data_IF_000552701056
#
_entry.id   IF_000552701056
#
_cell.length_a   1.000
_cell.length_b   1.000
_cell.length_c   1.000
_cell.angle_alpha   90.00
_cell.angle_beta   90.00
_cell.angle_gamma   90.00
#
_symmetry.space_group_name_H-M   'P 1'
#
loop_
_entity.id
_entity.type
_entity.pdbx_description
1 polymer ?
#
# COMPACT_ATOMS: atom_id res chain seq x y z
N UNK A 1 -2.36 6.99 18.33
CA UNK A 1 -3.59 6.14 18.41
C UNK A 1 -2.63 4.20 17.82
N UNK A 2 -2.33 4.41 16.56
CA UNK A 2 -2.51 2.85 16.37
C UNK A 2 -1.11 2.22 16.91
N UNK A 3 -0.39 2.61 17.20
CA UNK A 3 0.67 1.99 18.54
C UNK A 3 0.19 1.79 19.04
N UNK A 4 -0.59 2.47 19.55
CA UNK A 4 -1.43 2.04 21.18
C UNK A 4 -2.15 0.88 21.22
N UNK A 5 -3.07 0.60 19.84
CA UNK A 5 -3.73 -0.46 19.62
C UNK A 5 -2.82 -1.88 19.30
N UNK A 6 -1.93 -1.85 18.22
CA UNK A 6 -0.81 -2.69 18.48
C UNK A 6 -0.52 -2.82 19.82
N UNK A 7 -0.27 -2.26 20.16
CA UNK A 7 0.59 -2.65 21.60
C UNK A 7 0.16 -3.65 22.35
N UNK A 8 -1.69 -3.47 22.41
CA UNK A 8 -2.26 -4.13 23.34
C UNK A 8 -2.54 -5.40 22.88
N UNK A 9 -2.27 -5.09 21.33
CA UNK A 9 -2.71 -6.48 20.51
C UNK A 9 -1.51 -7.41 21.00
N UNK A 10 -0.19 -6.61 20.79
CA UNK A 10 1.11 -7.93 20.77
C UNK A 10 1.21 -8.07 22.48
N UNK A 11 0.75 -7.37 22.80
CA UNK A 11 1.33 -7.55 24.68
C UNK A 11 0.08 -9.21 25.34
N UNK A 12 -1.38 -8.95 24.78
CA UNK A 12 -1.82 -9.89 25.48
C UNK A 12 -1.35 -11.51 24.44
N UNK A 13 -0.75 -11.00 23.20
CA UNK A 13 -0.46 -12.53 22.39
C UNK A 13 0.82 -12.78 23.34
N UNK A 14 2.12 -11.66 23.81
CA UNK A 14 2.94 -12.22 24.50
C UNK A 14 3.15 -12.22 25.80
N UNK A 15 1.39 -11.98 26.36
CA UNK A 15 1.27 -12.03 27.92
C UNK A 15 2.43 -11.12 28.92
N UNK A 16 2.21 -9.97 28.29
CA UNK A 16 3.09 -8.82 28.49
C UNK A 16 2.36 -8.01 28.91
N UNK A 17 3.04 -6.51 29.46
CA UNK A 17 2.32 -5.26 29.80
C UNK A 17 2.66 -4.23 28.08
N UNK A 18 1.49 -4.22 27.69
CA UNK A 18 1.53 -2.93 26.69
C UNK A 18 2.36 -1.72 26.56
N UNK A 19 3.23 -1.18 28.25
CA UNK A 19 4.49 -0.26 28.09
C UNK A 19 5.39 -1.10 27.41
N UNK A 20 5.61 -2.22 27.73
CA UNK A 20 6.66 -2.73 27.48
C UNK A 20 6.85 -2.97 25.62
N UNK A 21 5.75 -3.32 25.21
CA UNK A 21 5.65 -3.69 23.62
C UNK A 21 5.62 -2.47 23.06
N UNK A 22 5.20 -1.18 23.66
CA UNK A 22 5.30 0.36 23.48
C UNK A 22 6.66 1.14 23.20
N UNK A 23 7.57 0.66 24.42
CA UNK A 23 8.88 0.65 24.61
C UNK A 23 10.12 0.00 23.25
N UNK A 24 9.19 -1.05 23.23
CA UNK A 24 10.43 -1.70 22.08
C UNK A 24 9.64 -1.39 20.52
N UNK A 25 8.56 -0.91 20.32
CA UNK A 25 8.08 -0.12 19.14
C UNK A 25 9.05 0.57 18.86
N UNK A 26 8.91 2.13 19.94
CA UNK A 26 9.93 3.09 19.83
C UNK A 26 11.20 3.02 19.76
N UNK A 27 11.59 1.65 20.25
CA UNK A 27 13.08 1.56 19.55
C UNK A 27 13.66 0.62 18.43
N UNK A 28 12.68 0.05 17.79
CA UNK A 28 12.71 -0.15 16.39
C UNK A 28 12.58 0.75 15.64
N UNK A 29 11.58 2.11 15.90
CA UNK A 29 11.49 2.98 15.17
C UNK A 29 12.56 4.14 15.06
N UNK A 30 13.40 3.98 16.06
CA UNK A 30 14.72 4.97 16.20
C UNK A 30 15.63 3.93 15.97
N UNK A 31 15.22 2.96 15.15
CA UNK A 31 16.12 2.29 13.82
C UNK A 31 17.31 1.19 14.83
N UNK A 32 16.76 0.76 16.32
CA UNK A 32 17.77 -0.67 17.13
C UNK A 32 17.07 -1.69 16.43
N UNK A 33 18.15 -3.02 16.21
CA UNK A 33 17.87 -4.17 15.88
C UNK A 33 17.54 -4.67 17.02
N UNK A 34 16.68 -6.13 16.54
CA UNK A 34 16.56 -6.85 17.89
C UNK A 34 17.17 -7.66 18.66
N UNK A 35 18.17 -7.93 18.31
CA UNK A 35 19.29 -8.64 18.51
C UNK A 35 20.31 -7.72 19.93
N UNK A 36 20.14 -6.04 19.36
CA UNK A 36 20.80 -4.97 20.05
C UNK A 36 20.04 -4.66 21.22
N UNK A 37 18.24 -4.81 21.13
CA UNK A 37 17.40 -4.47 21.84
C UNK A 37 17.43 -5.49 22.83
N UNK A 38 17.70 -6.82 22.70
CA UNK A 38 17.77 -8.01 23.52
C UNK A 38 18.90 -7.82 24.70
N UNK A 39 20.00 -7.38 23.67
CA UNK A 39 21.40 -7.25 24.82
C UNK A 39 21.73 -5.91 25.41
N UNK A 40 20.97 -4.96 24.68
CA UNK A 40 21.66 -3.58 25.63
C UNK A 40 20.57 -2.77 25.86
N UNK A 41 19.64 -2.82 25.95
CA UNK A 41 18.00 -2.10 26.17
C UNK A 41 16.65 -2.85 27.14
N UNK A 42 17.46 -3.91 27.52
CA UNK A 42 16.74 -4.75 28.49
C UNK A 42 16.25 -4.51 29.58
N UNK A 43 16.19 -3.22 30.40
CA UNK A 43 15.70 -2.58 31.21
C UNK A 43 14.80 -1.56 30.74
N UNK A 44 15.01 -1.01 29.06
CA UNK A 44 14.07 0.01 28.74
C UNK A 44 12.73 -1.07 28.24
N UNK A 45 12.47 -2.50 27.65
CA UNK A 45 11.82 -2.89 27.55
C UNK A 45 10.84 -3.87 28.55
N UNK A 46 11.38 -4.03 29.87
CA UNK A 46 11.43 -4.46 31.39
C UNK A 46 11.18 -5.90 30.95
N UNK A 47 12.51 -6.29 30.40
CA UNK A 47 13.19 -7.73 30.67
C UNK A 47 12.73 -8.82 29.39
N UNK A 48 11.91 -8.18 28.11
CA UNK A 48 11.87 -9.23 27.10
C UNK A 48 13.17 -9.51 26.63
N UNK A 49 12.71 -10.93 26.43
CA UNK A 49 13.82 -11.76 25.83
C UNK A 49 13.68 -12.04 24.46
N UNK A 50 14.84 -12.58 23.90
CA UNK A 50 14.69 -12.45 22.36
C UNK A 50 13.92 -13.50 21.83
N UNK A 51 13.62 -14.45 22.29
CA UNK A 51 12.14 -15.36 21.58
C UNK A 51 10.85 -14.01 21.31
N UNK A 52 10.39 -13.58 22.68
CA UNK A 52 9.74 -12.81 22.65
C UNK A 52 9.95 -12.05 21.77
N UNK A 53 10.95 -10.62 21.51
CA UNK A 53 11.14 -9.55 20.58
C UNK A 53 11.08 -10.30 19.19
N UNK A 54 11.58 -11.16 18.71
CA UNK A 54 11.37 -11.82 17.10
C UNK A 54 10.10 -12.43 17.10
N UNK A 55 9.41 -13.02 17.77
CA UNK A 55 7.94 -12.90 17.61
C UNK A 55 6.87 -11.49 17.60
N UNK A 56 7.51 -10.51 18.35
CA UNK A 56 6.90 -9.01 18.31
C UNK A 56 7.68 -8.63 17.12
N UNK A 57 8.80 -8.71 16.57
CA UNK A 57 9.42 -7.98 15.08
C UNK A 57 8.06 -8.38 14.03
N UNK A 58 7.84 -9.67 14.12
CA UNK A 58 7.11 -10.43 13.13
C UNK A 58 5.39 -9.63 13.36
N UNK A 59 4.90 -9.91 14.70
CA UNK A 59 3.85 -8.99 14.57
C UNK A 59 3.60 -7.61 14.10
N UNK A 60 4.45 -6.84 14.54
CA UNK A 60 4.77 -5.42 14.78
C UNK A 60 4.46 -5.37 13.10
N UNK A 61 4.93 -5.99 12.22
CA UNK A 61 5.45 -5.90 10.85
C UNK A 61 3.71 -6.17 10.24
N UNK A 62 3.22 -6.96 10.23
CA UNK A 62 2.35 -7.90 10.11
C UNK A 62 0.84 -7.37 10.24
N UNK A 63 0.98 -6.17 11.19
CA UNK A 63 -0.06 -5.17 12.06
C UNK A 63 -0.13 -4.03 10.92
N UNK A 64 0.84 -3.77 11.02
CA UNK A 64 1.37 -2.42 10.31
C UNK A 64 0.75 -2.10 8.96
N UNK A 65 1.49 -3.51 8.08
CA UNK A 65 0.78 -3.59 6.77
C UNK A 65 -0.30 -3.67 6.99
N UNK A 66 -1.58 -4.84 7.49
CA UNK A 66 -2.67 -4.67 7.53
C UNK A 66 -3.55 -3.30 7.65
N UNK A 67 -2.86 -2.60 8.91
CA UNK A 67 -3.68 -1.14 9.38
C UNK A 67 -3.25 -0.31 7.61
N UNK A 68 -2.11 -0.31 7.20
CA UNK A 68 -1.12 0.67 5.75
C UNK A 68 -2.40 0.25 4.94
N UNK A 69 -2.85 -0.98 4.79
CA UNK A 69 -3.62 -1.47 3.38
C UNK A 69 -5.26 -1.50 3.97
N UNK A 70 -5.53 -1.29 5.32
CA UNK A 70 -7.12 -0.71 5.70
C UNK A 70 -6.96 0.89 5.04
N UNK A 71 -6.16 1.49 5.44
CA UNK A 71 -6.10 3.06 5.01
C UNK A 71 -6.53 3.53 3.61
N UNK A 72 -5.87 2.54 2.90
CA UNK A 72 -5.97 2.63 1.64
C UNK A 72 -6.79 2.08 1.22
N UNK A 73 -7.42 0.89 1.97
CA UNK A 73 -8.80 0.74 0.90
C UNK A 73 -9.74 1.58 1.08
N UNK A 74 -9.63 2.21 2.59
CA UNK A 74 -11.24 3.12 2.80
C UNK A 74 -11.06 4.23 2.58
N UNK A 75 -9.54 4.65 1.94
CA UNK A 75 -9.67 5.93 1.13
C UNK A 75 -9.84 5.63 -0.32
N UNK A 76 -9.70 4.41 -0.74
CA UNK A 76 -10.25 4.34 -2.48
C UNK A 76 -11.59 3.83 -2.32
N UNK A 77 -12.25 3.73 -1.20
CA UNK A 77 -13.75 3.60 -1.36
C UNK A 77 -14.57 4.98 -1.14
N UNK A 78 -13.79 5.70 -0.05
CA UNK A 78 -14.19 6.85 -0.16
C UNK A 78 -14.56 7.96 -1.54
N UNK A 79 -13.19 7.85 -1.69
CA UNK A 79 -13.09 8.58 -3.24
C UNK A 79 -14.07 7.83 -4.34
N UNK A 80 -14.80 6.83 -4.36
CA UNK A 80 -15.91 6.62 -5.20
C UNK A 80 -17.00 6.86 -4.77
N UNK A 81 -16.95 7.63 -3.12
CA UNK A 81 -17.96 8.08 -2.56
C UNK A 81 -19.30 6.77 -2.38
N UNK A 82 -18.80 5.36 -1.78
CA UNK A 82 -19.47 4.55 -1.89
C UNK A 82 -19.41 3.47 -0.07
N UNK A 83 -18.82 4.72 0.62
CA UNK A 83 -18.40 4.89 2.04
C UNK A 83 -19.48 4.69 2.63
N UNK A 84 -20.16 4.01 3.58
CA UNK A 84 -20.99 3.30 4.50
C UNK A 84 -20.77 3.69 5.84
N UNK A 85 -21.41 3.94 6.54
CA UNK A 85 -21.02 3.66 8.62
C UNK A 85 -20.52 2.69 8.69
N UNK A 86 -21.86 1.33 8.11
CA UNK A 86 -21.23 0.23 8.36
C UNK A 86 -20.37 -0.31 7.48
N UNK A 87 -19.95 -0.39 6.53
CA UNK A 87 -19.00 -0.77 5.82
C UNK A 87 -17.47 -0.38 6.12
N UNK A 88 -17.08 1.10 6.65
CA UNK A 88 -16.20 1.57 7.64
C UNK A 88 -16.30 0.59 9.28
N UNK A 89 -16.91 0.58 9.71
CA UNK A 89 -17.19 -0.18 10.75
C UNK A 89 -16.65 -1.65 10.44
N UNK A 90 -16.93 -2.07 9.62
CA UNK A 90 -16.47 -3.56 9.40
C UNK A 90 -15.24 -3.60 8.91
N UNK A 91 -14.88 -3.04 7.78
CA UNK A 91 -13.39 -2.56 7.70
C UNK A 91 -12.76 -2.26 8.89
N UNK A 92 -12.74 -1.56 9.67
CA UNK A 92 -12.02 -0.84 10.98
C UNK A 92 -12.03 -2.27 12.22
N UNK A 93 -13.25 -2.95 12.35
CA UNK A 93 -13.16 -4.31 12.91
C UNK A 93 -12.19 -5.52 12.37
N UNK A 94 -12.18 -5.50 11.57
CA UNK A 94 -11.77 -6.81 10.48
C UNK A 94 -9.75 -6.60 11.14
N UNK A 95 -9.51 -8.37 11.85
CA UNK A 95 -7.64 -8.44 11.94
C UNK A 95 -7.17 -9.52 10.60
N UNK A 96 -7.79 -9.72 9.92
CA UNK A 96 -7.34 -10.66 8.63
C UNK A 96 -7.15 -10.02 7.53
N UNK A 97 -5.99 -9.81 7.22
CA UNK A 97 -5.39 -9.83 5.48
C UNK A 97 -6.29 -10.04 4.68
N UNK A 98 -6.90 -11.60 4.50
CA UNK A 98 -7.87 -12.16 3.70
C UNK A 98 -8.99 -11.24 3.51
N UNK A 99 -9.68 -11.21 4.33
CA UNK A 99 -11.61 -10.73 5.13
C UNK A 99 -11.40 -9.12 5.18
N UNK A 100 -10.36 -8.47 4.77
CA UNK A 100 -10.06 -7.53 4.65
C UNK A 100 -9.98 -7.09 2.46
N UNK A 101 -9.38 -7.88 2.05
CA UNK A 101 -9.22 -7.81 0.74
C UNK A 101 -10.64 -8.62 0.25
N UNK A 102 -11.27 -9.26 0.50
CA UNK A 102 -12.91 -10.19 0.11
C UNK A 102 -13.88 -8.37 0.61
N UNK A 103 -13.79 -7.81 1.52
CA UNK A 103 -14.66 -6.50 1.56
C UNK A 103 -14.21 -5.80 0.28
N UNK A 104 -13.46 -5.42 0.18
CA UNK A 104 -12.60 -4.61 -0.76
C UNK A 104 -12.99 -5.19 -2.28
N UNK A 105 -12.88 -6.15 -2.39
CA UNK A 105 -13.07 -6.88 -4.12
C UNK A 105 -14.28 -6.06 -4.54
N UNK A 106 -15.50 -5.84 -4.41
CA UNK A 106 -16.36 -5.10 -4.99
C UNK A 106 -16.21 -4.14 -5.43
N UNK A 107 -15.15 -2.95 -4.39
CA UNK A 107 -14.78 -1.67 -4.85
C UNK A 107 -13.45 -1.48 -5.40
N UNK A 108 -12.75 -2.71 -6.06
CA UNK A 108 -11.34 -2.59 -6.63
C UNK A 108 -11.98 -1.87 -8.01
N UNK A 109 -10.75 -1.23 -8.03
CA UNK A 109 -11.32 0.07 -9.64
C UNK A 109 -10.60 -0.95 -10.58
N UNK A 110 -11.43 -1.28 -11.96
CA UNK A 110 -11.23 -1.70 -12.78
C UNK A 110 -10.00 -0.93 -13.72
N UNK A 111 -9.12 -1.97 -13.74
CA UNK A 111 -7.96 -1.47 -14.22
C UNK A 111 -8.21 -0.71 -15.85
N UNK A 112 -8.49 0.57 -15.73
CA UNK A 112 -8.53 1.28 -17.15
C UNK A 112 -7.21 0.90 -17.91
N UNK A 113 -7.46 0.23 -19.45
CA UNK A 113 -6.73 -0.77 -20.17
C UNK A 113 -5.89 1.45 -20.73
N UNK A 114 -4.75 1.59 -21.48
CA UNK A 114 -4.65 2.57 -22.41
C UNK A 114 -5.29 2.67 -23.48
N UNK A 115 -5.97 1.22 -24.15
CA UNK A 115 -6.52 1.60 -25.09
C UNK A 115 -8.11 1.94 -24.66
N UNK A 116 -8.17 1.35 -23.33
CA UNK A 116 -10.03 2.37 -22.87
C UNK A 116 -9.90 3.86 -22.65
N UNK A 117 -8.81 4.51 -22.21
CA UNK A 117 -8.28 5.61 -21.80
C UNK A 117 -7.95 6.09 -23.85
N UNK A 118 -7.50 5.71 -24.72
CA UNK A 118 -7.36 6.23 -25.77
C UNK A 118 -9.11 6.08 -26.73
N UNK A 119 -9.75 5.27 -26.52
CA UNK A 119 -11.02 5.10 -26.87
C UNK A 119 -12.08 6.58 -26.44
N UNK A 120 -12.34 6.47 -25.10
CA UNK A 120 -12.27 7.58 -24.38
C UNK A 120 -12.07 8.92 -24.89
N UNK A 121 -11.36 9.11 -25.31
CA UNK A 121 -10.42 10.25 -26.10
C UNK A 121 -10.73 10.17 -27.48
N UNK A 122 -11.62 9.43 -27.60
CA UNK A 122 -11.97 10.09 -29.33
C UNK A 122 -11.12 9.25 -30.42
N UNK A 123 -9.88 8.43 -29.90
CA UNK A 123 -8.73 8.37 -30.83
C UNK A 123 -9.01 6.62 -31.72
N UNK A 124 -10.36 5.74 -31.30
CA UNK A 124 -10.89 4.79 -31.31
C UNK A 124 -11.28 4.99 -33.52
N UNK A 125 -11.60 5.86 -34.03
CA UNK A 125 -11.80 6.03 -35.38
C UNK A 125 -10.64 6.13 -35.77
N UNK A 126 -9.88 6.86 -35.76
CA UNK A 126 -8.06 7.27 -36.00
C UNK A 126 -7.40 5.29 -36.38
N UNK A 127 -7.37 4.68 -35.08
CA UNK A 127 -7.14 3.72 -34.94
C UNK A 127 -7.77 2.28 -35.91
N UNK A 128 -9.05 2.91 -36.11
CA UNK A 128 -9.92 1.75 -37.45
C UNK A 128 -9.62 2.08 -38.70
N UNK A 129 -9.02 3.39 -38.91
CA UNK A 129 -8.71 3.99 -40.00
C UNK A 129 -6.82 3.29 -40.71
N UNK A 130 -6.23 3.46 -39.21
CA UNK A 130 -4.91 2.81 -39.69
C UNK A 130 -4.41 1.23 -40.13
N UNK A 131 -5.49 1.21 -39.20
CA UNK A 131 -5.87 -0.29 -39.27
C UNK A 131 -6.27 -1.15 -40.80
N UNK A 132 -7.09 -0.50 -41.11
CA UNK A 132 -8.04 -1.28 -42.26
C UNK A 132 -6.98 -0.47 -43.45
N UNK A 133 -6.85 0.93 -43.77
CA UNK A 133 -6.02 1.48 -44.92
C UNK A 133 -4.23 1.59 -44.20
N UNK A 134 -3.38 0.99 -44.48
CA UNK A 134 -2.19 0.94 -43.90
C UNK A 134 -1.51 1.73 -44.77
N UNK A 135 -2.12 1.61 -46.69
CA UNK A 135 -1.20 2.25 -47.66
C UNK A 135 -1.96 3.52 -47.70
N UNK A 136 -2.63 4.40 -46.98
CA UNK A 136 -2.99 5.83 -46.81
C UNK A 136 -1.58 6.51 -46.21
N UNK A 137 -0.94 5.64 -45.42
CA UNK A 137 -0.02 6.57 -44.61
C UNK A 137 1.40 6.67 -45.08
N UNK A 138 1.58 6.40 -46.28
CA UNK A 138 2.98 6.77 -47.13
C UNK A 138 2.64 8.00 -47.60
N UNK A 139 3.33 9.31 -46.84
CA UNK A 139 4.07 10.28 -47.20
C UNK A 139 4.54 10.89 -46.19
N UNK A 140 5.86 11.30 -45.76
CA UNK A 140 6.51 11.89 -45.09
C UNK A 140 6.63 13.42 -45.87
N UNK A 141 6.04 14.31 -45.64
CA UNK A 141 6.39 15.38 -46.01
C UNK A 141 7.83 15.75 -46.24
N UNK A 142 8.93 15.82 -46.86
CA UNK A 142 10.46 15.92 -46.37
C UNK A 142 10.97 17.54 -45.05
N UNK A 143 10.99 16.48 -44.59
CA UNK A 143 11.56 16.98 -43.21
C UNK A 143 13.59 17.49 -43.78
N UNK A 144 13.63 18.17 -44.37
CA UNK A 144 15.09 17.92 -45.11
C UNK A 144 15.07 19.21 -45.88
N UNK A 145 15.23 20.65 -45.39
CA UNK A 145 15.54 21.74 -45.45
C UNK A 145 15.57 22.34 -44.15
N UNK A 146 16.91 23.02 -44.14
CA UNK A 146 17.43 23.87 -42.79
C UNK A 146 18.02 23.48 -41.76
N UNK A 147 19.10 22.61 -41.82
CA UNK A 147 20.64 22.84 -41.58
C UNK A 147 21.55 24.34 -42.06
N UNK A 148 21.53 25.48 -41.85
CA UNK A 148 22.74 26.25 -42.30
C UNK A 148 24.08 25.31 -42.36
N UNK A 149 24.76 25.29 -42.99
CA UNK A 149 26.63 25.05 -43.76
C UNK A 149 26.58 26.44 -43.11
N UNK A 150 27.60 26.25 -41.70
CA UNK A 150 28.64 27.20 -41.42
C UNK A 150 29.66 27.03 -42.25
N UNK A 151 29.97 28.63 -42.78
CA UNK A 151 31.44 28.47 -43.14
C UNK A 151 32.29 28.72 -42.16
#
# INVERSE_FOLDING_TARGET
>A
MLNQQISQIIATELNVAPNQILAAIQLVDDGNTIPFIARYRKEVTGGLDDTQLRHFETRLGYLRELEERRQSILKSIEEQGKLTDELRTQIEATQSKTELEDLYLPYKPKRRTKGQIATEAGLEPLAELLWNEPKMIRKRPHFLLLMPKKA
#
